data_IF_165181648104
#
_entry.id   IF_165181648104
#
_cell.length_a   1.000
_cell.length_b   1.000
_cell.length_c   1.000
_cell.angle_alpha   90.00
_cell.angle_beta   90.00
_cell.angle_gamma   90.00
#
_symmetry.space_group_name_H-M   'P 1'
#
loop_
_entity.id
_entity.type
_entity.pdbx_description
1 polymer ?
#
# COMPACT_ATOMS: atom_id res chain seq x y z
N UNK A 1 -50.12 -8.71 30.38
CA UNK A 1 -49.87 -7.35 31.24
C UNK A 1 -49.48 -7.30 32.34
N UNK A 2 -48.16 -6.44 32.82
CA UNK A 2 -47.35 -6.62 33.82
C UNK A 2 -45.58 -6.34 33.66
N UNK A 3 -45.32 -5.05 34.55
CA UNK A 3 -44.59 -4.38 34.18
C UNK A 3 -43.03 -4.72 34.63
N UNK A 4 -41.71 -5.32 34.04
CA UNK A 4 -40.46 -5.15 34.50
C UNK A 4 -39.61 -4.77 33.58
N UNK A 5 -39.62 -3.37 33.85
CA UNK A 5 -38.25 -2.19 33.26
C UNK A 5 -36.76 -3.13 33.80
N UNK A 6 -35.72 -3.53 33.09
CA UNK A 6 -34.80 -3.92 33.25
C UNK A 6 -33.43 -2.73 33.21
N UNK A 7 -33.07 -2.26 34.50
CA UNK A 7 -32.12 -1.06 34.13
C UNK A 7 -30.76 -1.95 34.13
N UNK A 8 -29.87 -1.52 33.09
CA UNK A 8 -28.89 -1.63 32.83
C UNK A 8 -27.60 -0.23 32.70
N UNK A 9 -26.68 -1.13 33.30
CA UNK A 9 -25.76 0.36 34.30
C UNK A 9 -25.13 1.20 33.51
N UNK A 10 -25.07 2.50 33.55
CA UNK A 10 -23.85 3.68 32.93
C UNK A 10 -22.92 3.20 33.65
N UNK A 11 -21.19 2.83 33.02
CA UNK A 11 -20.56 2.21 33.24
C UNK A 11 -19.41 3.45 33.68
N UNK A 12 -20.15 4.23 34.95
CA UNK A 12 -19.03 5.79 35.49
C UNK A 12 -18.46 5.52 36.08
N UNK A 13 -16.49 5.25 35.38
CA UNK A 13 -15.65 4.92 35.88
C UNK A 13 -15.70 6.29 37.17
N UNK A 14 -15.36 5.87 38.08
CA UNK A 14 -15.62 6.70 39.11
C UNK A 14 -14.04 7.48 39.85
N UNK A 15 -13.68 8.46 40.18
CA UNK A 15 -12.00 8.65 39.95
C UNK A 15 -12.05 8.67 42.05
N UNK A 16 -11.24 8.29 42.24
CA UNK A 16 -10.25 8.67 43.04
C UNK A 16 -9.00 9.66 43.07
N UNK A 17 -8.90 10.18 44.31
CA UNK A 17 -8.20 11.26 44.22
C UNK A 17 -6.68 11.96 45.10
N UNK A 18 -5.96 12.84 44.31
CA UNK A 18 -4.88 12.86 45.43
C UNK A 18 -4.12 11.70 44.96
N UNK A 19 -2.41 12.07 44.95
CA UNK A 19 -1.68 13.63 45.01
C UNK A 19 -0.68 13.53 44.34
N UNK A 20 0.28 14.48 44.12
CA UNK A 20 -0.03 15.83 43.47
C UNK A 20 -0.05 16.11 41.77
N UNK A 21 -0.32 17.01 40.86
CA UNK A 21 0.30 18.38 41.77
C UNK A 21 0.38 19.72 40.01
N UNK A 22 0.98 20.53 40.55
CA UNK A 22 1.36 21.91 39.78
C UNK A 22 0.56 22.15 38.22
N UNK A 23 -0.32 22.96 38.79
CA UNK A 23 -1.33 23.29 37.22
C UNK A 23 -1.09 24.64 37.24
N UNK A 24 -0.25 25.25 35.66
CA UNK A 24 0.17 26.27 35.05
C UNK A 24 -1.18 27.10 34.49
N UNK A 25 -2.02 27.25 35.21
CA UNK A 25 -3.19 28.21 34.44
C UNK A 25 -2.39 29.54 33.29
N UNK A 26 -3.25 29.41 31.90
CA UNK A 26 -2.80 30.74 31.26
C UNK A 26 -4.56 30.61 30.35
N UNK A 27 -5.41 30.91 31.70
CA UNK A 27 -6.42 31.37 30.72
C UNK A 27 -7.04 32.16 29.57
N UNK A 28 -6.99 32.43 28.43
CA UNK A 28 -7.24 32.89 27.31
C UNK A 28 -8.21 34.45 27.58
N UNK A 29 -7.77 35.79 27.05
CA UNK A 29 -8.68 36.88 27.39
C UNK A 29 -8.30 37.71 25.84
N UNK A 30 -8.38 37.91 24.59
CA UNK A 30 -9.11 39.45 24.62
C UNK A 30 -8.07 39.74 23.51
N UNK A 31 -8.59 40.37 22.57
CA UNK A 31 -8.68 41.53 21.11
C UNK A 31 -7.96 41.12 19.73
N UNK A 32 -8.49 41.00 18.39
CA UNK A 32 -8.27 41.64 17.59
C UNK A 32 -7.03 42.31 16.71
N UNK A 33 -6.61 41.95 15.93
CA UNK A 33 -5.98 42.88 14.71
C UNK A 33 -6.65 42.62 13.25
N UNK A 34 -6.44 43.18 12.86
CA UNK A 34 -6.99 42.81 10.96
C UNK A 34 -5.84 43.10 9.71
N UNK A 35 -5.97 42.37 9.01
CA UNK A 35 -5.17 42.46 7.69
C UNK A 35 -4.73 40.85 7.47
N UNK A 36 -4.20 41.03 6.02
CA UNK A 36 -4.61 41.66 4.41
C UNK A 36 -3.23 41.50 4.15
N UNK A 37 -3.57 40.66 3.11
CA UNK A 37 -2.38 40.63 2.10
C UNK A 37 -1.80 39.60 1.36
N UNK A 38 -1.74 39.08 0.16
CA UNK A 38 -0.90 38.44 -0.74
C UNK A 38 0.31 37.60 -0.69
N UNK A 39 -0.21 36.22 -1.13
CA UNK A 39 1.23 35.68 -2.44
C UNK A 39 2.26 35.52 -1.83
N UNK A 40 2.08 33.95 -1.42
CA UNK A 40 3.48 33.25 -0.95
C UNK A 40 4.27 32.24 -2.17
N UNK A 41 4.95 32.31 -2.54
CA UNK A 41 5.13 31.64 -3.71
C UNK A 41 6.74 31.11 -3.48
N UNK A 42 6.83 29.98 -2.85
CA UNK A 42 8.28 29.40 -2.42
C UNK A 42 8.19 27.60 -3.26
N UNK A 43 9.22 27.13 -3.13
CA UNK A 43 10.13 27.78 -3.52
C UNK A 43 11.85 26.83 -2.79
N UNK A 44 11.18 26.06 -2.30
CA UNK A 44 12.62 24.67 -2.05
C UNK A 44 13.36 24.19 -2.30
N UNK A 45 14.67 25.08 -2.95
CA UNK A 45 15.97 24.70 -3.57
C UNK A 45 16.96 24.83 -2.31
N UNK A 46 17.96 24.09 -2.01
CA UNK A 46 19.33 24.28 -1.71
C UNK A 46 19.07 23.46 -0.17
N UNK A 47 19.33 22.15 -0.15
CA UNK A 47 20.24 21.40 1.05
C UNK A 47 22.08 21.59 0.33
N UNK A 48 22.21 22.29 1.28
CA UNK A 48 23.86 22.54 1.61
C UNK A 48 25.00 22.21 2.35
N UNK A 49 25.44 21.41 2.32
CA UNK A 49 26.72 21.38 3.71
C UNK A 49 26.56 20.39 4.47
N UNK A 50 26.44 19.23 4.52
CA UNK A 50 26.66 18.10 5.91
C UNK A 50 27.79 17.28 5.60
N UNK A 51 28.93 17.02 6.17
CA UNK A 51 30.01 16.47 5.82
C UNK A 51 30.55 15.09 6.99
N UNK A 52 30.23 14.01 6.92
CA UNK A 52 31.10 13.06 7.40
C UNK A 52 29.76 11.79 7.56
N UNK A 53 30.00 10.41 7.56
CA UNK A 53 29.35 9.28 8.18
C UNK A 53 28.69 8.50 7.56
N UNK A 54 27.63 8.45 6.79
CA UNK A 54 27.21 8.38 5.43
C UNK A 54 27.02 9.03 4.21
N UNK A 55 26.36 7.83 3.34
CA UNK A 55 25.93 8.30 2.32
C UNK A 55 24.31 8.80 2.79
N UNK A 56 24.59 10.27 2.72
CA UNK A 56 22.98 10.86 2.46
C UNK A 56 22.11 10.51 1.71
N UNK A 57 21.05 9.32 1.71
CA UNK A 57 20.27 8.49 0.84
C UNK A 57 19.70 9.58 -0.23
N UNK A 58 19.43 10.58 0.03
CA UNK A 58 18.98 12.10 -0.10
C UNK A 58 20.13 12.54 -1.69
N UNK A 59 21.67 12.80 -1.34
CA UNK A 59 22.15 13.52 -2.15
C UNK A 59 22.74 13.43 -3.28
N UNK A 60 22.05 12.01 -4.00
CA UNK A 60 21.81 11.47 -5.33
C UNK A 60 20.66 11.66 -5.66
N UNK A 61 19.23 11.68 -5.30
CA UNK A 61 17.78 12.18 -6.07
C UNK A 61 18.10 13.02 -7.33
N UNK A 62 17.37 12.50 -8.14
CA UNK A 62 17.18 13.85 -9.00
C UNK A 62 16.42 14.88 -9.10
N UNK A 63 16.47 15.60 -9.32
CA UNK A 63 16.33 17.21 -9.15
C UNK A 63 14.19 17.50 -9.65
N UNK A 64 13.90 16.45 -9.61
CA UNK A 64 12.31 16.22 -9.87
C UNK A 64 11.91 14.49 -8.94
N UNK A 65 12.45 14.79 -7.62
CA UNK A 65 12.33 13.47 -7.02
C UNK A 65 12.62 14.70 -5.20
N UNK A 66 11.52 13.64 -4.79
CA UNK A 66 11.99 14.11 -3.00
C UNK A 66 12.57 12.84 -2.53
N UNK A 67 13.12 13.10 -1.37
CA UNK A 67 13.70 12.48 -0.44
C UNK A 67 13.01 11.76 0.37
N UNK A 68 12.91 10.63 0.68
CA UNK A 68 12.30 10.27 2.25
C UNK A 68 13.44 9.50 2.72
N UNK A 69 14.12 9.88 4.07
CA UNK A 69 15.33 9.06 4.66
C UNK A 69 15.47 7.63 4.99
N UNK A 70 14.00 7.11 4.43
CA UNK A 70 13.89 5.77 4.68
C UNK A 70 13.28 5.00 3.95
N UNK A 71 12.86 5.42 2.75
CA UNK A 71 12.72 4.93 1.50
C UNK A 71 13.00 5.72 0.22
N UNK A 72 13.84 6.77 0.49
CA UNK A 72 14.74 6.56 -0.47
C UNK A 72 14.24 8.23 -1.27
N UNK A 73 14.43 8.07 -2.60
CA UNK A 73 14.17 9.27 -3.81
C UNK A 73 12.86 8.71 -4.41
N UNK A 74 11.96 9.81 -4.03
CA UNK A 74 10.28 9.12 -4.50
C UNK A 74 9.54 10.38 -5.40
N UNK A 75 8.64 10.48 -6.41
CA UNK A 75 8.02 11.21 -7.47
C UNK A 75 7.12 11.99 -6.08
N UNK A 76 7.49 11.38 -4.79
CA UNK A 76 6.22 12.13 -3.64
C UNK A 76 6.52 11.55 -2.48
N UNK A 77 6.09 12.43 -1.32
CA UNK A 77 6.35 12.41 0.45
C UNK A 77 4.97 12.19 0.71
N UNK A 78 3.87 12.79 0.28
CA UNK A 78 2.71 13.49 0.54
C UNK A 78 1.84 13.48 -0.60
N UNK A 79 0.61 13.47 -0.66
CA UNK A 79 -0.30 13.76 -1.59
C UNK A 79 0.01 14.78 -2.36
N UNK A 80 -0.07 15.91 -1.96
CA UNK A 80 0.46 17.23 -2.51
C UNK A 80 0.88 17.60 -3.23
N UNK A 81 2.12 16.63 -3.34
CA UNK A 81 3.01 16.78 -4.21
C UNK A 81 2.70 16.05 -5.51
N UNK A 82 1.69 15.26 -5.68
CA UNK A 82 0.92 14.92 -6.85
C UNK A 82 -0.04 15.55 -7.82
N UNK A 83 0.75 16.39 -8.72
CA UNK A 83 0.29 17.39 -9.14
C UNK A 83 -1.10 16.66 -10.56
N UNK A 84 -1.19 15.42 -10.95
CA UNK A 84 -1.91 14.88 -11.69
C UNK A 84 -3.03 14.73 -11.27
N UNK A 85 -4.46 14.84 -11.77
CA UNK A 85 -5.18 14.53 -11.24
C UNK A 85 -5.54 13.35 -11.52
N UNK A 86 -5.04 12.78 -12.34
CA UNK A 86 -5.56 11.67 -12.31
C UNK A 86 -4.81 10.12 -11.29
N UNK A 87 -3.66 10.87 -10.82
CA UNK A 87 -2.77 10.11 -9.86
C UNK A 87 -2.68 10.81 -8.56
N UNK A 88 -3.42 11.53 -7.63
CA UNK A 88 -3.46 12.48 -6.61
C UNK A 88 -2.89 11.36 -5.32
N UNK A 89 -2.98 10.02 -5.10
CA UNK A 89 -2.22 9.33 -3.72
C UNK A 89 -0.69 9.29 -4.05
N UNK A 90 -0.17 9.72 -2.55
CA UNK A 90 1.29 8.86 -2.40
C UNK A 90 1.18 7.67 -1.80
N UNK A 91 2.01 6.60 -2.73
CA UNK A 91 2.14 5.41 -2.03
C UNK A 91 3.55 4.80 -2.36
N UNK A 92 4.07 4.44 -1.59
CA UNK A 92 5.67 4.02 -1.54
C UNK A 92 6.55 4.85 -2.10
N UNK A 93 6.55 6.12 -2.08
CA UNK A 93 7.40 7.20 -2.82
C UNK A 93 6.78 7.93 -4.01
N UNK A 94 5.94 6.26 -5.03
CA UNK A 94 5.17 7.69 -6.13
C UNK A 94 3.66 7.97 -5.95
N UNK A 95 3.44 8.79 -6.94
CA UNK A 95 2.05 9.34 -7.35
C UNK A 95 1.24 8.33 -8.00
N UNK A 96 0.13 7.94 -7.62
CA UNK A 96 -1.20 6.56 -7.99
C UNK A 96 -2.29 7.12 -8.12
N UNK A 97 -3.03 6.28 -8.88
CA UNK A 97 -4.17 6.73 -9.21
C UNK A 97 -5.58 6.96 -7.89
N UNK A 98 -5.15 5.87 -6.53
CA UNK A 98 -5.44 5.85 -5.42
C UNK A 98 -4.38 4.99 -4.71
N UNK A 99 -4.43 5.13 -2.98
CA UNK A 99 -4.60 4.97 -2.04
C UNK A 99 -6.19 4.12 -1.06
N UNK A 100 -7.04 4.81 -1.67
CA UNK A 100 -8.48 4.44 -1.09
C UNK A 100 -9.18 5.02 -1.92
N UNK A 101 -10.21 3.95 -1.75
CA UNK A 101 -11.92 4.19 -2.26
C UNK A 101 -12.38 6.10 -2.33
N UNK A 102 -11.34 6.92 -1.84
CA UNK A 102 -11.93 8.35 -1.53
C UNK A 102 -10.86 9.31 -2.74
N UNK A 103 -9.60 8.28 -2.66
CA UNK A 103 -9.17 9.36 -3.68
C UNK A 103 -9.67 9.43 -5.24
N UNK A 104 -10.45 8.34 -5.60
CA UNK A 104 -10.79 8.14 -6.86
C UNK A 104 -12.16 8.92 -7.45
N UNK A 105 -11.80 9.20 -8.60
CA UNK A 105 -12.73 10.44 -9.20
C UNK A 105 -14.63 9.98 -9.47
N UNK A 106 -14.87 9.32 -9.61
CA UNK A 106 -16.44 8.53 -9.28
C UNK A 106 -16.45 7.88 -8.25
N UNK A 107 -17.52 8.44 -7.63
CA UNK A 107 -18.41 8.20 -6.53
C UNK A 107 -18.84 6.79 -6.50
N UNK A 108 -18.86 5.76 -6.30
CA UNK A 108 -19.05 4.47 -6.66
C UNK A 108 -17.82 3.76 -6.86
N UNK A 109 -16.67 4.42 -7.60
CA UNK A 109 -14.84 3.51 -7.50
C UNK A 109 -14.44 3.08 -6.24
N UNK A 110 -13.88 1.95 -6.47
CA UNK A 110 -12.72 1.29 -5.49
C UNK A 110 -11.64 1.51 -5.91
N UNK A 111 -10.31 1.24 -5.11
CA UNK A 111 -8.91 1.29 -4.95
C UNK A 111 -8.44 0.20 -5.10
N UNK A 112 -8.20 -0.64 -6.57
CA UNK A 112 -7.36 -1.96 -6.80
C UNK A 112 -6.15 -2.37 -5.87
N UNK A 113 -6.14 -3.19 -5.57
CA UNK A 113 -4.90 -3.68 -5.18
C UNK A 113 -3.60 -3.52 -5.99
N UNK A 114 -3.57 -2.92 -7.58
CA UNK A 114 -2.30 -2.43 -8.17
C UNK A 114 -2.25 -1.04 -8.20
N UNK A 115 -3.03 -0.37 -7.18
CA UNK A 115 -3.03 0.99 -6.54
C UNK A 115 -3.51 1.73 -8.22
N UNK A 116 -5.00 0.98 -8.63
CA UNK A 116 -5.97 1.78 -9.98
C UNK A 116 -7.15 2.26 -9.53
N UNK A 117 -8.23 2.85 -9.60
CA UNK A 117 -9.20 3.23 -9.58
C UNK A 117 -10.30 2.66 -10.57
N UNK A 118 -11.58 1.77 -10.59
CA UNK A 118 -12.45 1.46 -11.22
C UNK A 118 -13.38 1.07 -10.37
N UNK A 119 -14.43 0.65 -10.68
CA UNK A 119 -15.74 0.78 -10.83
C UNK A 119 -16.16 -0.46 -9.37
N UNK A 120 -16.74 -0.25 -8.67
CA UNK A 120 -17.64 -1.48 -7.65
C UNK A 120 -18.08 -2.13 -8.15
N UNK A 121 -17.87 -3.60 -8.14
CA UNK A 121 -18.85 -4.75 -8.67
C UNK A 121 -19.90 -5.37 -7.80
N UNK A 122 -21.01 -5.61 -8.49
CA UNK A 122 -22.43 -6.12 -7.75
C UNK A 122 -22.58 -7.41 -8.78
N UNK A 123 -21.73 -7.87 -9.20
CA UNK A 123 -21.91 -9.32 -9.65
C UNK A 123 -20.74 -9.79 -11.44
N UNK A 124 -20.97 -10.78 -11.94
CA UNK A 124 -20.05 -11.19 -12.49
C UNK A 124 -19.84 -10.32 -13.94
N UNK A 125 -21.16 -9.74 -14.57
CA UNK A 125 -21.21 -8.92 -15.69
C UNK A 125 -20.87 -7.56 -15.60
N UNK A 126 -20.57 -7.31 -14.54
CA UNK A 126 -19.92 -6.16 -14.54
C UNK A 126 -18.22 -5.63 -14.47
N UNK A 127 -17.79 -7.21 -14.86
CA UNK A 127 -15.90 -7.37 -14.55
C UNK A 127 -16.18 -8.30 -16.28
N UNK A 128 -14.70 -7.87 -16.40
CA UNK A 128 -13.70 -9.07 -17.90
C UNK A 128 -13.92 -10.31 -17.16
N UNK A 129 -13.72 -10.59 -16.21
CA UNK A 129 -13.06 -11.66 -15.72
C UNK A 129 -14.40 -12.47 -14.76
N UNK A 130 -14.32 -11.93 -13.14
CA UNK A 130 -15.14 -12.41 -11.90
C UNK A 130 -15.36 -11.13 -11.15
N UNK A 131 -16.27 -11.23 -10.39
CA UNK A 131 -16.46 -10.39 -9.32
C UNK A 131 -16.17 -10.98 -8.13
N UNK A 132 -15.59 -10.17 -6.97
CA UNK A 132 -15.49 -10.50 -5.55
C UNK A 132 -16.50 -9.98 -4.78
N UNK A 133 -17.63 -10.28 -4.53
CA UNK A 133 -19.18 -9.62 -4.55
C UNK A 133 -18.98 -8.84 -3.07
N UNK A 134 -18.33 -9.67 -1.96
CA UNK A 134 -17.81 -9.44 -0.36
C UNK A 134 -16.68 -8.36 -0.41
N UNK A 135 -16.08 -8.26 -1.42
CA UNK A 135 -14.90 -7.22 -1.56
C UNK A 135 -15.31 -5.96 -2.30
N UNK A 136 -16.13 -6.05 -3.48
CA UNK A 136 -16.77 -4.91 -4.28
C UNK A 136 -15.95 -5.02 -5.42
N UNK A 137 -14.57 -5.99 -6.27
CA UNK A 137 -13.84 -5.86 -6.84
C UNK A 137 -13.40 -6.83 -7.84
N UNK A 138 -13.66 -6.68 -8.98
CA UNK A 138 -12.95 -7.52 -10.14
C UNK A 138 -11.24 -8.33 -9.71
N UNK A 139 -12.14 -9.07 -10.23
CA UNK A 139 -11.26 -10.33 -9.62
C UNK A 139 -10.61 -11.68 -10.66
N UNK A 140 -9.71 -12.08 -10.96
CA UNK A 140 -9.40 -13.40 -12.12
C UNK A 140 -9.96 -14.75 -11.81
N UNK A 141 -10.34 -15.01 -10.57
CA UNK A 141 -10.42 -15.64 -9.50
C UNK A 141 -11.14 -15.72 -8.36
N UNK A 142 -11.95 -16.51 -7.91
CA UNK A 142 -12.25 -16.67 -6.32
C UNK A 142 -11.67 -17.92 -5.98
N UNK A 143 -11.83 -19.36 -7.18
CA UNK A 143 -11.62 -20.55 -6.41
C UNK A 143 -10.65 -21.22 -7.45
N UNK A 144 -9.81 -22.18 -7.56
CA UNK A 144 -9.01 -22.78 -8.66
C UNK A 144 -9.94 -23.42 -9.91
N UNK A 145 -11.05 -23.27 -9.31
CA UNK A 145 -11.75 -23.69 -10.70
C UNK A 145 -11.99 -22.74 -11.87
N UNK A 146 -11.90 -21.67 -11.71
CA UNK A 146 -11.43 -20.25 -12.36
C UNK A 146 -10.72 -20.42 -12.80
N UNK A 147 -9.28 -21.06 -12.79
CA UNK A 147 -8.73 -21.22 -13.70
C UNK A 147 -7.77 -22.30 -14.46
N UNK A 148 -7.81 -22.57 -15.59
CA UNK A 148 -7.83 -23.78 -16.63
C UNK A 148 -6.76 -24.53 -16.32
N UNK A 149 -5.45 -24.38 -16.19
CA UNK A 149 -4.56 -24.92 -15.97
C UNK A 149 -3.64 -24.32 -14.81
N UNK A 150 -3.75 -23.56 -13.77
CA UNK A 150 -3.58 -22.43 -12.64
C UNK A 150 -3.86 -22.68 -11.19
N UNK A 151 -3.45 -22.07 -10.43
CA UNK A 151 -3.65 -21.91 -9.10
C UNK A 151 -4.37 -20.47 -9.35
N UNK A 152 -5.25 -20.29 -8.32
CA UNK A 152 -6.01 -19.27 -7.62
C UNK A 152 -5.17 -18.71 -6.11
N UNK A 153 -4.65 -17.16 -6.42
CA UNK A 153 -3.69 -17.03 -5.27
C UNK A 153 -4.66 -16.36 -4.11
N UNK A 154 -4.48 -17.16 -2.85
CA UNK A 154 -5.54 -16.75 -2.25
C UNK A 154 -5.84 -15.20 -1.80
N UNK A 155 -4.59 -14.42 -1.86
CA UNK A 155 -4.87 -13.10 -1.35
C UNK A 155 -4.74 -12.03 -2.66
N UNK A 156 -4.26 -12.74 -3.44
CA UNK A 156 -4.46 -12.04 -4.82
C UNK A 156 -5.49 -12.06 -6.15
N UNK A 157 -6.14 -13.42 -5.82
CA UNK A 157 -7.24 -13.31 -6.70
C UNK A 157 -6.91 -13.05 -7.89
N UNK A 158 -5.54 -13.47 -8.08
CA UNK A 158 -5.53 -13.43 -9.75
C UNK A 158 -4.81 -15.19 -10.23
N UNK A 159 -5.21 -15.58 -11.23
CA UNK A 159 -4.07 -17.04 -11.42
C UNK A 159 -2.97 -17.07 -11.83
N UNK A 160 -2.11 -18.29 -10.78
CA UNK A 160 -0.71 -18.06 -10.97
C UNK A 160 -0.12 -19.44 -11.05
N UNK A 161 1.33 -19.71 -11.76
CA UNK A 161 1.24 -20.96 -12.21
C UNK A 161 1.65 -22.07 -10.84
N UNK A 162 2.21 -21.13 -9.56
CA UNK A 162 2.37 -21.37 -8.39
C UNK A 162 2.18 -20.30 -6.61
N UNK A 163 1.64 -21.20 -5.55
CA UNK A 163 1.68 -20.39 -4.62
C UNK A 163 3.14 -21.01 -3.76
N UNK A 164 3.66 -22.09 -4.10
CA UNK A 164 4.59 -23.01 -3.36
C UNK A 164 5.43 -23.93 -4.02
N UNK A 165 6.81 -24.16 -3.84
CA UNK A 165 7.13 -25.44 -4.78
C UNK A 165 6.52 -26.75 -5.16
N UNK A 166 5.77 -26.78 -4.08
CA UNK A 166 4.97 -28.33 -4.52
C UNK A 166 3.98 -27.97 -5.36
N UNK A 167 3.68 -27.50 -6.30
CA UNK A 167 2.76 -26.92 -7.24
C UNK A 167 3.12 -26.92 -8.77
N UNK A 168 4.46 -26.96 -8.75
CA UNK A 168 5.10 -26.69 -9.72
C UNK A 168 5.44 -28.05 -10.35
N UNK A 169 5.44 -28.39 -11.44
CA UNK A 169 6.23 -29.89 -11.83
C UNK A 169 8.01 -29.89 -11.98
N UNK A 170 7.59 -31.45 -12.08
CA UNK A 170 8.83 -31.65 -11.55
C UNK A 170 10.43 -30.80 -12.49
N UNK A 171 9.94 -30.37 -13.84
CA UNK A 171 10.92 -30.04 -14.92
C UNK A 171 11.30 -28.33 -14.28
N UNK A 172 10.10 -27.87 -13.45
CA UNK A 172 9.85 -26.50 -12.97
C UNK A 172 9.90 -26.26 -11.56
N UNK A 173 10.29 -26.81 -10.46
CA UNK A 173 10.11 -27.46 -9.24
C UNK A 173 10.21 -26.66 -8.45
N UNK A 174 10.73 -24.75 -8.44
CA UNK A 174 10.70 -23.63 -7.92
C UNK A 174 9.39 -22.96 -8.11
N UNK A 175 8.87 -22.43 -6.86
CA UNK A 175 8.00 -21.19 -6.82
C UNK A 175 8.69 -20.10 -6.71
N UNK A 176 8.80 -19.15 -7.77
CA UNK A 176 9.41 -17.74 -8.12
C UNK A 176 8.09 -17.19 -7.18
N UNK A 177 7.91 -16.45 -5.95
CA UNK A 177 6.91 -16.05 -4.73
C UNK A 177 7.23 -14.34 -5.47
N UNK A 178 7.93 -14.06 -6.29
CA UNK A 178 7.82 -12.61 -6.78
C UNK A 178 6.19 -12.61 -7.90
N UNK A 179 7.04 -13.44 -8.99
CA UNK A 179 6.33 -13.02 -9.66
C UNK A 179 5.12 -14.49 -9.87
N UNK A 180 4.82 -15.46 -8.90
CA UNK A 180 3.95 -16.55 -9.00
C UNK A 180 4.42 -17.63 -9.98
N UNK A 181 5.44 -17.53 -10.44
CA UNK A 181 5.89 -18.43 -11.46
C UNK A 181 6.89 -19.46 -11.27
N UNK A 182 6.40 -20.83 -12.14
CA UNK A 182 7.59 -22.02 -11.70
C UNK A 182 8.82 -22.06 -12.35
N UNK A 183 9.36 -22.16 -11.62
CA UNK A 183 11.23 -21.88 -12.51
C UNK A 183 11.66 -23.52 -12.50
N UNK A 184 13.29 -23.77 -12.84
CA UNK A 184 14.00 -24.85 -12.79
C UNK A 184 14.85 -24.73 -11.98
N UNK A 185 15.12 -23.44 -11.38
CA UNK A 185 16.02 -23.38 -10.41
C UNK A 185 15.66 -21.75 -9.99
N UNK A 186 15.94 -20.62 -8.29
CA UNK A 186 16.11 -19.91 -7.99
C UNK A 186 17.72 -19.79 -7.67
N UNK A 187 18.64 -20.69 -7.13
CA UNK A 187 19.87 -20.58 -6.63
C UNK A 187 20.53 -21.67 -7.38
N UNK A 188 21.70 -22.18 -7.31
CA UNK A 188 22.87 -23.15 -7.91
C UNK A 188 22.46 -24.42 -7.54
N UNK A 189 22.26 -24.57 -6.07
CA UNK A 189 21.68 -25.87 -5.37
C UNK A 189 20.53 -26.25 -5.50
N UNK A 190 19.57 -25.81 -6.49
CA UNK A 190 18.53 -26.16 -7.19
C UNK A 190 18.76 -26.96 -8.34
N UNK A 191 20.04 -26.75 -9.05
CA UNK A 191 20.08 -27.67 -10.35
C UNK A 191 21.17 -28.88 -10.02
N UNK A 192 21.82 -29.81 -11.08
CA UNK A 192 22.09 -30.58 -10.51
C UNK A 192 24.19 -30.53 -10.65
N UNK A 193 24.72 -31.72 -10.01
CA UNK A 193 26.24 -31.35 -9.49
C UNK A 193 26.41 -30.85 -10.89
N UNK A 194 27.77 -30.00 -10.95
CA UNK A 194 28.42 -29.88 -11.96
C UNK A 194 27.72 -28.56 -12.88
N UNK A 195 25.90 -28.28 -12.72
CA UNK A 195 25.08 -26.78 -13.00
C UNK A 195 25.41 -25.50 -11.94
N UNK A 196 25.28 -24.26 -12.81
CA UNK A 196 24.83 -23.28 -12.19
C UNK A 196 23.28 -22.78 -12.68
N UNK A 197 22.82 -21.82 -11.44
CA UNK A 197 21.48 -20.76 -12.07
C UNK A 197 21.64 -19.49 -13.15
N UNK A 198 21.55 -19.76 -14.49
CA UNK A 198 21.65 -18.53 -14.67
C UNK A 198 19.97 -18.43 -15.35
N UNK A 199 19.58 -17.10 -15.30
CA UNK A 199 18.30 -16.40 -15.78
C UNK A 199 17.39 -17.34 -15.33
N UNK A 200 17.87 -18.12 -14.25
CA UNK A 200 16.68 -19.07 -13.56
C UNK A 200 16.14 -20.32 -14.27
N UNK A 201 16.78 -20.72 -14.78
CA UNK A 201 17.29 -22.43 -15.59
C UNK A 201 18.65 -22.73 -15.41
N UNK A 202 18.93 -23.98 -15.19
CA UNK A 202 19.92 -24.92 -15.04
C UNK A 202 21.00 -25.20 -16.21
N UNK A 203 22.22 -24.30 -16.27
CA UNK A 203 23.21 -24.49 -17.27
C UNK A 203 24.38 -24.91 -16.39
N UNK A 204 25.31 -25.72 -17.33
CA UNK A 204 26.39 -26.27 -16.65
C UNK A 204 27.84 -25.22 -17.03
N UNK A 205 28.41 -25.63 -15.35
CA UNK A 205 29.79 -24.37 -14.87
C UNK A 205 30.99 -24.44 -15.86
#
# INVERSE_FOLDING_TARGET
MGVLGAVWLSSSCRQVAGLDGDFVDTSSSGSTASGGGVGGAGGGAGATGGAGGAADVCSTCAADKFCDPSQGCGDCLEASHCTDANKPACVDGKCRECATAADCPTSGDVCYSDLKCGSECTGDGDCPDLCDTDAGVCVQCLTVADCSDQLCHPTQLRCVDCVADSDCPAEASRCQHHDHKCKECLIDTDCASGEICDKQSCHAA
#
